data_IF_238355232700
#
_entry.id   IF_238355232700
#
_cell.length_a   1.000
_cell.length_b   1.000
_cell.length_c   1.000
_cell.angle_alpha   90.00
_cell.angle_beta   90.00
_cell.angle_gamma   90.00
#
_symmetry.space_group_name_H-M   'P 1'
#
loop_
_entity.id
_entity.type
_entity.pdbx_description
1 polymer ?
#
# COMPACT_ATOMS: atom_id res chain seq x y z
N UNK A 1 71.49 20.67 11.10
CA UNK A 1 70.93 21.30 10.39
C UNK A 1 70.50 20.86 9.26
N UNK A 2 69.21 21.11 9.11
CA UNK A 2 67.95 20.83 8.27
C UNK A 2 67.93 21.06 7.24
N UNK A 3 68.31 19.89 5.81
CA UNK A 3 67.19 19.91 4.97
C UNK A 3 66.25 19.70 4.11
N UNK A 4 65.89 21.14 3.96
CA UNK A 4 64.19 21.26 3.61
C UNK A 4 64.48 20.31 2.16
N UNK A 5 63.13 19.33 2.11
CA UNK A 5 62.93 18.71 1.25
C UNK A 5 61.58 19.75 0.95
N UNK A 6 61.35 20.23 -0.36
CA UNK A 6 60.27 21.07 -0.93
C UNK A 6 59.02 19.65 -1.23
N UNK A 7 58.17 19.63 -0.78
CA UNK A 7 57.55 18.78 -1.46
C UNK A 7 55.95 19.74 -2.19
N UNK A 8 56.51 19.29 -3.16
CA UNK A 8 55.29 20.26 -4.04
C UNK A 8 54.12 19.51 -3.35
N UNK A 9 53.38 20.68 -2.88
CA UNK A 9 51.44 20.34 -2.41
C UNK A 9 50.86 20.49 -4.08
N UNK A 10 50.97 20.11 -4.55
CA UNK A 10 50.36 19.52 -5.82
C UNK A 10 48.66 19.23 -5.33
N UNK A 11 48.19 20.20 -4.97
CA UNK A 11 46.60 20.62 -4.67
C UNK A 11 45.70 20.31 -6.47
N UNK A 12 45.78 18.47 -6.72
CA UNK A 12 44.76 17.87 -7.91
C UNK A 12 43.74 18.58 -7.32
N UNK A 13 42.98 19.45 -7.35
CA UNK A 13 41.43 19.59 -7.75
C UNK A 13 40.97 18.27 -8.21
N UNK A 14 40.89 16.97 -7.24
CA UNK A 14 40.36 16.20 -7.74
C UNK A 14 38.76 16.25 -8.05
N UNK A 15 38.17 16.63 -9.27
CA UNK A 15 36.58 16.46 -9.37
C UNK A 15 36.17 15.28 -8.94
N UNK A 16 35.51 15.81 -8.05
CA UNK A 16 34.61 14.44 -6.72
C UNK A 16 33.72 14.45 -7.70
N UNK A 17 32.77 13.62 -7.75
CA UNK A 17 31.46 13.38 -8.43
C UNK A 17 30.68 12.69 -7.18
N UNK A 18 28.77 13.65 -6.91
CA UNK A 18 28.55 13.02 -5.95
C UNK A 18 27.55 12.15 -6.19
N UNK A 19 27.75 10.91 -5.37
CA UNK A 19 26.65 9.68 -5.13
C UNK A 19 25.85 9.81 -4.58
N UNK A 20 24.53 9.82 -4.58
CA UNK A 20 23.34 9.16 -3.26
C UNK A 20 22.69 8.02 -3.73
N UNK A 21 22.40 7.04 -2.85
CA UNK A 21 22.01 6.06 -2.64
C UNK A 21 21.16 5.92 -2.10
N UNK A 22 19.71 5.56 -2.57
CA UNK A 22 18.64 4.97 -1.30
C UNK A 22 18.39 3.91 -1.04
N UNK A 23 18.36 2.89 0.29
CA UNK A 23 18.38 1.58 0.00
C UNK A 23 17.60 0.99 1.45
N UNK A 24 17.15 0.20 1.66
CA UNK A 24 17.09 -0.39 2.98
C UNK A 24 17.64 -0.79 4.12
N UNK A 25 18.20 -0.62 5.12
CA UNK A 25 18.95 -1.04 6.39
C UNK A 25 19.27 -2.36 5.80
N UNK A 26 19.03 -3.43 5.58
CA UNK A 26 18.79 -4.73 5.60
C UNK A 26 20.26 -4.51 3.95
N UNK A 27 19.90 -3.54 3.26
CA UNK A 27 20.66 -3.66 1.95
C UNK A 27 21.88 -2.95 2.15
N UNK A 28 22.43 -2.32 3.39
CA UNK A 28 23.38 -1.77 3.82
C UNK A 28 24.65 -2.10 3.45
N UNK A 29 24.83 -3.97 4.23
CA UNK A 29 25.98 -4.35 4.19
C UNK A 29 26.20 -4.60 2.84
N UNK A 30 25.29 -4.54 1.55
CA UNK A 30 25.92 -4.90 0.13
C UNK A 30 26.46 -3.67 -0.55
N UNK A 31 26.07 -2.49 0.10
CA UNK A 31 26.97 -1.33 -0.50
C UNK A 31 28.18 -1.43 -0.01
N UNK A 32 28.38 -1.68 1.25
CA UNK A 32 29.83 -1.79 2.04
C UNK A 32 30.62 -2.75 0.90
N UNK A 33 30.46 -3.80 0.93
CA UNK A 33 30.93 -4.92 -0.21
C UNK A 33 31.11 -4.63 -1.21
N UNK A 34 29.90 -3.80 -1.96
CA UNK A 34 30.44 -3.45 -3.59
C UNK A 34 31.63 -2.17 -3.34
N UNK A 35 31.60 -1.42 -2.73
CA UNK A 35 32.40 -0.57 -2.53
C UNK A 35 33.84 -1.11 -2.40
N UNK A 36 34.09 -1.77 -0.85
CA UNK A 36 35.09 -2.33 -0.36
C UNK A 36 36.23 -3.24 -1.80
N UNK A 37 35.09 -4.05 -2.31
CA UNK A 37 35.50 -5.00 -3.60
C UNK A 37 36.00 -3.81 -4.31
N UNK A 38 35.62 -2.69 -4.53
CA UNK A 38 36.15 -1.82 -5.78
C UNK A 38 37.57 -1.08 -5.41
N UNK A 39 37.56 -0.65 -3.94
CA UNK A 39 38.83 0.19 -3.89
C UNK A 39 40.28 -0.88 -3.81
N UNK A 40 39.79 -2.50 -3.18
CA UNK A 40 40.57 -3.74 -3.77
C UNK A 40 40.84 -3.82 -5.39
N UNK A 41 40.39 -3.65 -6.16
CA UNK A 41 39.86 -3.75 -7.73
C UNK A 41 40.78 -2.60 -8.34
N UNK A 42 40.37 -1.44 -7.95
CA UNK A 42 40.58 -0.05 -8.66
C UNK A 42 41.75 0.65 -7.89
N UNK A 43 42.88 0.58 -8.28
CA UNK A 43 43.92 1.64 -7.65
C UNK A 43 43.61 2.69 -7.82
N UNK A 44 43.80 3.60 -6.81
CA UNK A 44 43.41 5.27 -6.36
C UNK A 44 42.18 5.57 -6.27
N UNK A 45 41.00 4.14 -6.32
CA UNK A 45 39.31 4.91 -5.80
C UNK A 45 39.40 5.92 -4.34
N UNK A 46 38.97 6.80 -4.64
CA UNK A 46 38.89 7.68 -3.21
C UNK A 46 37.27 7.47 -2.97
N UNK A 47 36.69 7.16 -2.26
CA UNK A 47 35.35 7.31 -1.89
C UNK A 47 35.42 8.35 -0.48
N UNK A 48 34.99 9.16 -0.93
CA UNK A 48 35.27 10.84 0.78
C UNK A 48 33.63 11.14 1.06
N UNK A 49 33.93 11.46 2.04
CA UNK A 49 32.37 12.45 2.46
C UNK A 49 31.15 11.65 2.76
N UNK A 50 30.95 10.35 3.11
CA UNK A 50 30.34 9.57 3.64
C UNK A 50 29.51 10.30 4.82
N UNK A 51 27.82 10.29 3.89
CA UNK A 51 27.08 10.99 5.25
C UNK A 51 25.83 9.46 4.75
N UNK A 52 25.10 9.85 6.18
CA UNK A 52 24.26 8.91 6.17
C UNK A 52 22.80 9.51 6.84
N UNK A 53 21.78 10.01 6.16
CA UNK A 53 20.26 9.92 6.59
C UNK A 53 19.53 9.39 6.70
N UNK A 54 18.15 9.30 7.31
CA UNK A 54 17.33 8.70 7.32
C UNK A 54 15.84 9.25 6.62
N UNK A 55 15.45 8.49 5.48
CA UNK A 55 14.18 8.87 5.04
C UNK A 55 13.32 8.05 4.94
N UNK A 56 12.46 8.13 5.79
CA UNK A 56 11.46 7.13 6.86
C UNK A 56 11.96 5.80 7.50
N UNK A 57 11.94 4.61 6.75
CA UNK A 57 12.32 3.03 7.02
C UNK A 57 13.66 3.16 6.23
N UNK A 58 13.93 4.09 5.37
CA UNK A 58 14.69 3.74 4.32
C UNK A 58 16.30 4.41 4.55
N UNK A 59 17.43 3.94 4.45
CA UNK A 59 18.60 5.04 4.83
C UNK A 59 19.21 5.55 3.29
N UNK A 60 19.31 6.79 3.23
CA UNK A 60 19.80 7.37 2.47
C UNK A 60 21.63 8.05 2.63
N UNK A 61 22.24 7.54 1.86
CA UNK A 61 24.12 7.44 1.72
C UNK A 61 24.62 8.12 0.43
N UNK A 62 25.25 9.16 1.15
CA UNK A 62 25.50 10.09 0.10
C UNK A 62 27.31 10.31 0.17
N UNK A 63 28.11 9.71 -0.84
CA UNK A 63 29.57 9.90 -0.72
C UNK A 63 29.66 10.61 -2.23
N UNK A 64 31.28 10.87 -2.12
CA UNK A 64 31.85 11.34 -3.32
C UNK A 64 32.78 10.44 -4.16
N UNK A 65 32.85 10.59 -5.36
CA UNK A 65 33.88 9.17 -6.04
C UNK A 65 34.49 10.14 -7.05
N UNK A 66 35.88 10.03 -7.49
CA UNK A 66 36.64 10.99 -8.07
C UNK A 66 35.96 10.45 -9.84
N UNK A 67 36.08 11.45 -10.96
CA UNK A 67 35.39 11.27 -11.80
C UNK A 67 35.32 10.35 -12.35
N UNK A 68 37.11 9.80 -12.72
CA UNK A 68 37.71 9.21 -13.68
C UNK A 68 36.75 7.31 -12.90
N UNK A 69 36.19 6.98 -12.07
CA UNK A 69 35.72 6.01 -11.35
C UNK A 69 34.63 6.44 -11.31
N UNK A 70 33.42 7.10 -11.52
CA UNK A 70 31.80 7.62 -11.31
C UNK A 70 31.59 6.68 -12.20
N UNK A 71 31.53 6.33 -13.16
CA UNK A 71 31.16 5.55 -14.28
C UNK A 71 30.78 3.91 -14.36
N UNK A 72 31.97 3.34 -13.15
CA UNK A 72 31.90 2.17 -13.27
C UNK A 72 31.23 1.68 -11.74
N UNK A 73 31.17 2.85 -10.81
CA UNK A 73 30.52 2.77 -9.27
C UNK A 73 29.28 3.07 -9.59
N UNK A 74 28.76 3.78 -10.33
CA UNK A 74 27.19 3.85 -11.03
C UNK A 74 27.09 2.68 -11.48
N UNK A 75 27.46 1.81 -12.63
CA UNK A 75 26.89 1.28 -13.07
C UNK A 75 26.47 -0.32 -12.38
N UNK A 76 27.80 -0.47 -11.09
CA UNK A 76 28.01 -1.53 -10.25
C UNK A 76 26.66 -1.64 -9.47
N UNK A 77 26.62 -0.23 -9.11
CA UNK A 77 25.44 -0.52 -7.95
C UNK A 77 23.88 -0.36 -8.70
N UNK A 78 23.83 -0.15 -9.79
CA UNK A 78 22.65 0.10 -10.74
C UNK A 78 22.28 -1.98 -10.92
N UNK A 79 23.43 -2.57 -11.40
CA UNK A 79 23.39 -3.74 -11.53
C UNK A 79 23.21 -4.83 -10.36
N UNK A 80 23.46 -4.28 -9.00
CA UNK A 80 23.05 -4.61 -7.73
C UNK A 80 21.64 -4.09 -6.96
N UNK A 81 20.81 -3.65 -8.25
CA UNK A 81 19.66 -3.55 -7.59
C UNK A 81 19.27 -2.37 -6.61
N UNK A 82 20.90 -1.01 -6.42
CA UNK A 82 20.58 -0.26 -5.51
C UNK A 82 19.84 1.06 -6.23
N UNK A 83 18.92 1.47 -5.58
CA UNK A 83 18.58 2.84 -6.13
C UNK A 83 19.06 4.26 -6.01
N UNK A 84 19.58 4.54 -7.14
CA UNK A 84 20.26 5.88 -7.08
C UNK A 84 19.57 7.15 -7.20
N UNK A 85 19.77 7.99 -5.94
CA UNK A 85 18.36 9.75 -6.24
C UNK A 85 19.36 10.77 -6.96
N UNK A 86 20.32 10.68 -7.50
CA UNK A 86 20.74 11.54 -9.35
C UNK A 86 21.45 10.99 -10.16
N UNK A 87 20.45 10.71 -10.91
CA UNK A 87 20.40 10.55 -12.38
C UNK A 87 20.83 11.64 -12.97
N UNK A 88 22.15 12.71 -13.21
CA UNK A 88 22.68 13.89 -14.03
C UNK A 88 22.70 13.00 -15.33
N UNK A 89 22.35 13.84 -16.29
CA UNK A 89 22.66 13.65 -17.85
C UNK A 89 23.44 12.31 -18.37
N UNK A 90 24.83 12.60 -17.31
CA UNK A 90 25.70 11.75 -17.69
C UNK A 90 25.45 9.96 -17.14
N UNK A 91 24.73 10.43 -15.94
CA UNK A 91 24.57 8.60 -15.04
C UNK A 91 23.35 8.15 -15.94
N UNK A 92 22.05 9.12 -16.83
CA UNK A 92 21.31 7.90 -17.54
C UNK A 92 21.55 7.97 -18.55
N UNK A 93 22.89 8.55 -19.27
CA UNK A 93 23.68 7.84 -20.19
C UNK A 93 24.47 6.92 -19.76
N UNK A 94 24.94 6.50 -19.00
CA UNK A 94 25.45 5.03 -18.10
C UNK A 94 24.32 4.00 -17.94
N UNK A 95 23.28 4.40 -17.79
CA UNK A 95 21.76 3.60 -17.51
C UNK A 95 22.06 2.81 -18.72
N UNK A 96 21.72 3.91 -19.52
CA UNK A 96 21.28 3.28 -21.02
C UNK A 96 22.10 2.53 -21.92
N UNK A 97 23.55 3.11 -21.81
CA UNK A 97 24.55 2.58 -22.23
C UNK A 97 24.90 0.89 -21.55
N UNK A 98 24.53 0.51 -19.98
CA UNK A 98 24.84 0.13 -19.32
C UNK A 98 23.87 -1.72 -19.89
N UNK A 99 23.15 -1.54 -20.28
CA UNK A 99 21.87 -2.52 -21.43
C UNK A 99 21.52 -3.21 -20.53
N UNK A 100 20.80 -3.36 -19.27
CA UNK A 100 20.24 -3.64 -18.47
C UNK A 100 18.90 -4.69 -19.41
N UNK A 101 18.67 -5.39 -19.29
CA UNK A 101 17.67 -6.11 -20.11
C UNK A 101 16.21 -5.77 -19.36
N UNK A 102 15.58 -5.18 -20.43
CA UNK A 102 14.03 -4.59 -19.66
C UNK A 102 13.45 -5.22 -18.44
N UNK A 103 13.51 -6.65 -18.33
CA UNK A 103 13.17 -7.25 -17.50
C UNK A 103 13.10 -7.09 -15.82
N UNK A 104 14.39 -6.30 -15.91
CA UNK A 104 13.74 -5.59 -14.22
C UNK A 104 13.62 -4.30 -14.27
N UNK A 105 12.05 -4.19 -13.75
CA UNK A 105 11.26 -3.07 -13.33
C UNK A 105 11.56 -1.53 -13.07
N UNK A 106 12.99 -1.01 -13.17
CA UNK A 106 13.55 0.37 -12.87
C UNK A 106 12.36 1.19 -13.58
N UNK A 107 11.34 1.48 -12.44
CA UNK A 107 11.35 3.21 -12.91
C UNK A 107 11.85 4.19 -12.57
N UNK A 108 12.24 4.76 -13.88
CA UNK A 108 13.25 6.41 -13.29
C UNK A 108 12.03 7.22 -12.60
N UNK A 109 12.63 7.60 -11.68
CA UNK A 109 11.76 8.31 -10.76
C UNK A 109 12.60 9.79 -11.02
N UNK A 110 11.53 10.48 -11.43
CA UNK A 110 11.76 11.91 -11.62
C UNK A 110 12.68 12.92 -10.74
N UNK A 111 14.00 13.18 -11.32
CA UNK A 111 14.99 14.37 -10.66
C UNK A 111 14.24 14.69 -9.34
N UNK A 112 15.00 14.81 -7.96
CA UNK A 112 14.38 16.02 -7.33
C UNK A 112 15.39 16.44 -6.63
N UNK A 113 15.44 17.77 -6.63
CA UNK A 113 16.61 18.87 -6.73
C UNK A 113 17.76 18.64 -5.38
N UNK A 114 18.57 19.11 -4.79
CA UNK A 114 18.54 19.26 -2.99
C UNK A 114 17.98 20.37 -2.73
N UNK A 115 17.68 21.37 -3.25
CA UNK A 115 17.00 22.34 -2.44
C UNK A 115 15.34 22.32 -2.58
N UNK A 116 14.76 20.55 -3.21
CA UNK A 116 13.45 20.54 -3.27
C UNK A 116 13.29 19.22 -2.04
N UNK A 117 14.82 18.33 -1.82
CA UNK A 117 14.99 17.77 -0.93
C UNK A 117 15.43 18.75 0.40
N UNK A 118 15.58 19.74 0.65
CA UNK A 118 15.92 20.66 1.79
C UNK A 118 14.22 21.53 2.04
N UNK A 119 13.28 21.81 0.91
CA UNK A 119 12.04 22.15 0.80
C UNK A 119 11.38 21.28 1.59
N UNK A 120 11.28 19.48 1.02
CA UNK A 120 10.60 18.54 1.77
C UNK A 120 11.24 18.50 3.16
N UNK A 121 12.53 18.69 3.77
CA UNK A 121 12.65 18.20 4.52
C UNK A 121 12.21 19.71 5.63
N UNK A 122 12.59 20.70 4.63
CA UNK A 122 11.75 22.08 5.96
C UNK A 122 9.84 22.01 5.92
N UNK A 123 9.27 21.46 4.69
CA UNK A 123 8.12 21.23 4.99
C UNK A 123 7.38 20.09 5.61
N UNK A 124 8.52 19.30 6.00
CA UNK A 124 8.34 17.96 6.93
C UNK A 124 8.76 18.64 8.43
N UNK A 125 9.28 19.64 8.52
CA UNK A 125 8.89 20.33 10.05
C UNK A 125 7.99 21.47 10.14
N UNK A 126 7.33 21.67 8.83
CA UNK A 126 6.05 22.21 9.00
C UNK A 126 4.94 22.57 8.02
N UNK A 127 4.20 21.59 7.77
CA UNK A 127 2.59 21.32 6.87
C UNK A 127 2.32 20.19 6.25
N UNK A 128 1.07 20.35 6.97
CA UNK A 128 0.27 18.86 6.90
C UNK A 128 -0.08 18.44 5.70
N UNK A 129 0.09 19.22 4.50
CA UNK A 129 -0.37 19.15 3.12
C UNK A 129 0.47 17.95 2.64
N UNK A 130 1.70 18.14 2.61
CA UNK A 130 2.80 17.08 2.00
C UNK A 130 2.39 15.64 1.95
N UNK A 131 1.88 15.09 3.32
CA UNK A 131 1.67 13.80 4.26
C UNK A 131 0.32 13.21 3.75
N UNK A 132 -0.41 14.32 3.30
CA UNK A 132 -2.05 14.03 2.97
C UNK A 132 -2.02 13.74 2.20
N UNK A 133 -1.68 14.46 0.75
CA UNK A 133 -1.74 13.28 -0.70
C UNK A 133 -1.24 11.98 -1.03
N UNK A 134 0.11 11.59 -0.09
CA UNK A 134 0.55 10.69 0.41
C UNK A 134 -0.62 9.33 0.78
N UNK A 135 -0.82 10.00 2.10
CA UNK A 135 -2.10 8.96 2.43
C UNK A 135 -3.71 8.93 1.27
N UNK A 136 -3.93 9.80 1.09
CA UNK A 136 -5.18 9.59 -0.27
C UNK A 136 -4.80 8.82 -1.11
N UNK A 137 -3.54 9.12 -1.51
CA UNK A 137 -2.65 8.55 -2.73
C UNK A 137 -2.28 6.72 -2.41
N UNK A 138 -1.94 6.37 -0.89
CA UNK A 138 -1.91 5.30 -0.18
C UNK A 138 -3.06 4.43 0.13
N UNK A 139 -4.15 4.94 -0.35
CA UNK A 139 -5.44 4.45 0.72
C UNK A 139 -5.08 4.26 1.79
N UNK A 140 -4.13 5.21 2.87
CA UNK A 140 -4.17 5.37 4.32
C UNK A 140 -5.78 6.31 4.73
N UNK A 141 -6.78 6.01 4.76
CA UNK A 141 -7.90 7.16 4.83
C UNK A 141 -7.75 6.82 6.31
N UNK A 142 -7.66 6.46 7.27
CA UNK A 142 -7.43 6.20 8.57
C UNK A 142 -6.92 7.88 9.49
N UNK A 143 -5.79 8.17 8.50
CA UNK A 143 -4.99 8.99 8.56
C UNK A 143 -5.26 10.36 7.45
N UNK A 144 -6.21 10.09 6.76
CA UNK A 144 -6.76 11.46 6.65
C UNK A 144 -7.68 11.71 7.27
N UNK A 145 -8.84 10.99 7.87
CA UNK A 145 -9.41 11.25 9.28
C UNK A 145 -8.82 11.61 10.27
N UNK A 146 -7.55 11.54 10.96
CA UNK A 146 -7.16 12.00 11.52
C UNK A 146 -6.61 13.70 11.44
N UNK A 147 -6.35 13.51 10.45
CA UNK A 147 -6.05 15.21 9.58
C UNK A 147 -7.34 16.21 10.13
N UNK A 148 -8.38 15.50 9.45
CA UNK A 148 -9.54 15.88 9.66
C UNK A 148 -9.89 16.51 11.20
N UNK A 149 -9.72 15.70 11.79
CA UNK A 149 -9.73 15.94 13.44
C UNK A 149 -9.00 16.74 14.20
N UNK A 150 -8.07 16.89 13.60
CA UNK A 150 -6.99 17.67 14.37
C UNK A 150 -7.23 19.49 14.09
N UNK A 151 -7.39 19.98 15.31
CA UNK A 151 -7.60 21.42 15.47
C UNK A 151 -6.87 22.12 14.92
N UNK A 152 -5.24 21.90 15.03
CA UNK A 152 -4.14 22.54 14.48
C UNK A 152 -3.91 22.83 13.28
N UNK A 153 -4.70 21.72 12.51
CA UNK A 153 -4.27 22.00 11.18
C UNK A 153 -4.96 23.25 10.41
N UNK A 154 -4.42 23.62 9.29
CA UNK A 154 -4.81 24.76 8.51
C UNK A 154 -6.42 24.65 7.80
N UNK A 155 -7.14 25.57 7.78
CA UNK A 155 -8.07 24.94 6.75
C UNK A 155 -7.97 24.80 5.73
N UNK A 156 -7.25 24.71 4.89
CA UNK A 156 -7.00 24.33 3.23
C UNK A 156 -6.18 23.12 3.50
N UNK A 157 -5.73 22.67 4.34
CA UNK A 157 -5.41 20.96 4.43
C UNK A 157 -6.94 20.16 4.85
N UNK A 158 -7.27 20.85 6.19
CA UNK A 158 -8.62 20.01 6.34
C UNK A 158 -9.52 20.31 5.34
N UNK A 159 -9.96 21.04 4.45
CA UNK A 159 -10.68 20.88 3.23
C UNK A 159 -10.12 19.90 2.15
N UNK A 160 -8.55 20.18 1.84
CA UNK A 160 -8.28 18.91 0.79
C UNK A 160 -8.20 17.74 0.95
N UNK A 161 -8.34 17.51 3.15
CA UNK A 161 -8.82 16.18 2.97
C UNK A 161 -9.67 15.68 3.01
N UNK A 162 -10.85 16.70 3.21
CA UNK A 162 -12.17 16.34 3.25
C UNK A 162 -12.96 16.04 2.13
N UNK A 163 -12.03 16.29 0.58
CA UNK A 163 -12.16 16.16 -0.56
C UNK A 163 -11.14 15.05 -0.99
N UNK A 164 -10.38 14.55 -0.37
CA UNK A 164 -9.24 13.29 -0.54
C UNK A 164 -9.86 12.22 0.09
N UNK A 165 -10.57 12.71 0.87
CA UNK A 165 -11.41 11.23 1.63
C UNK A 165 -11.71 9.65 0.99
N UNK A 166 -12.66 10.49 0.23
CA UNK A 166 -13.71 9.22 -0.58
C UNK A 166 -12.48 8.84 -1.76
N UNK A 167 -11.40 9.58 -2.33
CA UNK A 167 -10.38 8.66 -3.27
C UNK A 167 -9.35 7.92 -2.08
N UNK A 168 -8.96 8.13 -1.12
CA UNK A 168 -8.17 7.33 -0.03
C UNK A 168 -8.97 6.07 0.23
N UNK A 169 -10.42 6.32 0.66
CA UNK A 169 -11.35 5.10 1.01
C UNK A 169 -11.28 4.21 -0.09
N UNK A 170 -11.70 4.81 -1.61
CA UNK A 170 -11.75 3.87 -3.04
C UNK A 170 -10.68 3.22 -2.82
N UNK A 171 -9.31 3.89 -2.83
CA UNK A 171 -8.06 3.50 -3.08
C UNK A 171 -7.77 2.09 -2.24
N UNK A 172 -8.30 2.20 -1.00
CA UNK A 172 -8.15 1.15 0.01
C UNK A 172 -8.99 -0.07 -0.30
N UNK A 173 -10.25 0.05 -0.59
CA UNK A 173 -11.21 -0.61 -1.06
C UNK A 173 -10.22 -1.69 -2.49
N UNK A 174 -10.37 -0.96 -3.62
CA UNK A 174 -9.71 -1.14 -4.08
C UNK A 174 -8.44 -1.99 -4.38
N UNK A 175 -7.53 -1.36 -3.87
CA UNK A 175 -5.86 -2.17 -3.40
C UNK A 175 -6.01 -3.74 -2.44
N UNK A 176 -7.15 -3.64 -1.20
CA UNK A 176 -7.50 -5.00 -0.17
C UNK A 176 -8.06 -5.89 -1.67
N UNK A 177 -9.51 -5.21 -2.15
CA UNK A 177 -10.07 -6.33 -3.06
C UNK A 177 -8.77 -7.22 -4.05
N UNK A 178 -7.99 -6.14 -5.29
CA UNK A 178 -7.09 -6.78 -5.96
C UNK A 178 -5.86 -7.79 -5.50
N UNK A 179 -5.64 -7.59 -3.92
CA UNK A 179 -4.60 -8.58 -3.15
C UNK A 179 -5.60 -9.85 -2.98
N UNK A 180 -6.59 -9.16 -2.64
CA UNK A 180 -7.82 -11.00 -2.54
C UNK A 180 -7.74 -11.55 -3.79
N UNK A 181 -8.16 -11.10 -4.66
CA UNK A 181 -8.59 -11.66 -6.28
C UNK A 181 -7.44 -12.48 -6.53
N UNK A 182 -6.14 -11.34 -6.51
CA UNK A 182 -4.73 -12.37 -7.29
C UNK A 182 -4.19 -13.24 -6.45
N UNK A 183 -4.43 -13.27 -4.77
CA UNK A 183 -3.72 -13.95 -3.72
C UNK A 183 -4.42 -14.78 -2.73
N UNK A 184 -4.89 -16.09 -3.15
CA UNK A 184 -5.94 -16.93 -2.34
C UNK A 184 -5.75 -17.00 -1.32
N UNK A 185 -4.36 -17.29 -0.72
CA UNK A 185 -3.86 -17.07 0.97
C UNK A 185 -3.97 -15.80 1.30
N UNK A 186 -3.66 -14.57 0.75
CA UNK A 186 -4.22 -13.39 1.40
C UNK A 186 -5.72 -12.89 1.57
N UNK A 187 -6.98 -13.35 0.98
CA UNK A 187 -8.24 -13.46 0.33
C UNK A 187 -8.92 -13.36 1.89
N UNK A 188 -8.38 -14.13 2.95
CA UNK A 188 -9.04 -14.08 4.51
C UNK A 188 -8.84 -12.92 4.87
N UNK A 189 -7.66 -12.87 4.89
CA UNK A 189 -6.84 -10.92 5.55
C UNK A 189 -7.65 -9.62 4.58
N UNK A 190 -7.99 -9.79 3.47
CA UNK A 190 -8.56 -9.08 2.66
C UNK A 190 -9.88 -8.75 2.91
N UNK A 191 -10.29 -10.24 3.01
CA UNK A 191 -12.21 -9.81 2.78
C UNK A 191 -12.05 -9.09 4.57
N UNK A 192 -11.39 -9.53 5.58
CA UNK A 192 -11.43 -9.05 7.19
C UNK A 192 -11.08 -7.37 6.84
N UNK A 193 -10.13 -7.03 6.07
CA UNK A 193 -9.94 -5.75 5.74
C UNK A 193 -10.88 -4.84 5.30
N UNK A 194 -11.88 -5.18 3.94
CA UNK A 194 -12.62 -4.78 3.61
C UNK A 194 -13.97 -4.69 4.38
N UNK A 195 -14.03 -5.73 5.35
CA UNK A 195 -15.56 -6.01 6.30
C UNK A 195 -15.02 -4.64 7.33
N UNK A 196 -14.16 -4.55 7.75
CA UNK A 196 -13.46 -3.57 8.59
C UNK A 196 -13.67 -1.89 7.99
N UNK A 197 -13.62 -2.06 6.53
CA UNK A 197 -13.84 -0.45 6.10
C UNK A 197 -15.82 -0.12 6.04
N UNK A 198 -15.80 -1.31 5.96
CA UNK A 198 -17.44 -1.29 5.48
C UNK A 198 -17.91 -1.15 6.96
N UNK A 199 -17.70 -1.46 8.27
CA UNK A 199 -18.14 -1.16 9.79
C UNK A 199 -17.33 -0.30 9.84
N UNK A 200 -16.85 0.68 9.91
CA UNK A 200 -16.15 1.47 10.43
C UNK A 200 -17.00 3.20 10.52
N UNK A 201 -17.53 2.97 11.74
CA UNK A 201 -17.91 4.28 12.27
C UNK A 201 -17.57 5.50 12.01
N UNK A 202 -16.47 5.57 12.17
CA UNK A 202 -15.67 7.07 11.92
C UNK A 202 -16.10 7.69 10.55
N UNK A 203 -16.20 6.41 9.31
CA UNK A 203 -16.63 6.66 7.86
C UNK A 203 -18.17 7.22 7.92
N UNK A 204 -19.17 6.32 8.69
CA UNK A 204 -20.88 6.66 8.90
C UNK A 204 -20.52 8.51 9.33
N UNK A 205 -19.78 8.46 10.31
CA UNK A 205 -20.02 10.38 10.89
C UNK A 205 -19.78 11.06 9.98
N UNK A 206 -18.82 10.51 9.12
CA UNK A 206 -18.51 11.15 7.63
C UNK A 206 -19.20 11.39 6.30
N UNK A 207 -20.45 10.86 6.66
CA UNK A 207 -21.46 10.41 5.61
C UNK A 207 -21.33 9.32 4.08
N UNK A 208 -19.74 8.74 4.44
CA UNK A 208 -19.06 7.84 3.00
C UNK A 208 -20.18 6.50 3.18
N UNK A 209 -21.20 6.77 2.99
CA UNK A 209 -22.12 5.59 3.21
C UNK A 209 -22.05 4.21 1.73
N UNK A 210 -21.73 5.15 0.69
CA UNK A 210 -21.30 4.62 -0.91
C UNK A 210 -20.49 3.72 -0.50
N UNK A 211 -18.78 4.35 -0.07
CA UNK A 211 -17.46 3.90 0.14
C UNK A 211 -17.80 2.54 1.14
N UNK A 212 -18.92 2.73 2.13
CA UNK A 212 -18.97 1.82 3.09
C UNK A 212 -19.60 0.79 2.40
N UNK A 213 -20.86 0.97 1.56
CA UNK A 213 -21.33 -0.11 0.93
C UNK A 213 -20.80 -1.03 0.18
N UNK A 214 -19.85 0.00 -0.96
CA UNK A 214 -18.88 -0.80 -1.80
C UNK A 214 -17.99 -1.41 -0.97
N UNK A 215 -17.23 -0.87 0.14
CA UNK A 215 -16.39 -2.22 1.01
C UNK A 215 -17.03 -3.34 0.91
N UNK A 216 -18.40 -3.34 1.40
CA UNK A 216 -19.03 -4.51 1.88
C UNK A 216 -19.42 -5.49 0.94
N UNK A 217 -19.99 -4.98 -0.37
CA UNK A 217 -19.90 -5.67 -1.76
C UNK A 217 -18.97 -6.42 -2.40
N UNK A 218 -17.65 -5.35 -1.88
CA UNK A 218 -15.93 -5.99 -2.74
C UNK A 218 -15.93 -7.78 -1.89
N UNK A 219 -15.97 -7.36 -0.30
CA UNK A 219 -15.96 -8.46 0.65
C UNK A 219 -16.80 -9.47 0.12
N UNK A 220 -18.14 -9.36 -0.43
CA UNK A 220 -19.13 -10.67 -0.42
C UNK A 220 -18.12 -11.39 -1.89
N UNK A 221 -17.70 -10.17 -3.00
CA UNK A 221 -17.61 -10.76 -4.09
C UNK A 221 -16.25 -11.67 -3.70
N UNK A 222 -15.37 -11.29 -3.06
CA UNK A 222 -14.43 -12.18 -2.74
C UNK A 222 -14.20 -13.75 -2.55
N UNK A 223 -15.67 -13.62 -1.36
CA UNK A 223 -15.85 -14.56 -0.73
C UNK A 223 -17.00 -15.42 -2.12
N UNK A 224 -17.34 -15.11 -2.98
CA UNK A 224 -18.11 -15.57 -4.08
C UNK A 224 -16.23 -16.25 -5.32
N UNK A 225 -15.47 -15.59 -4.98
CA UNK A 225 -14.11 -16.27 -5.98
C UNK A 225 -13.82 -17.45 -4.90
N UNK A 226 -13.55 -16.89 -3.35
CA UNK A 226 -12.92 -17.98 -2.78
C UNK A 226 -14.12 -18.51 -2.06
N UNK A 227 -14.83 -19.67 -2.45
CA UNK A 227 -15.55 -20.80 -1.93
C UNK A 227 -15.55 -21.17 -0.66
N UNK A 228 -13.94 -21.09 -0.62
CA UNK A 228 -13.41 -21.53 1.41
C UNK A 228 -14.32 -20.46 2.35
N UNK A 229 -14.51 -19.41 1.92
CA UNK A 229 -14.82 -18.68 2.94
C UNK A 229 -16.16 -18.13 2.75
N UNK A 230 -16.81 -19.45 2.59
CA UNK A 230 -18.21 -19.30 2.56
C UNK A 230 -19.04 -18.80 4.10
N UNK A 231 -18.30 -19.22 4.95
CA UNK A 231 -18.75 -18.67 6.62
C UNK A 231 -18.52 -17.50 6.93
N UNK A 232 -17.48 -16.37 6.33
CA UNK A 232 -17.50 -15.12 6.33
C UNK A 232 -18.55 -14.28 5.62
N UNK A 233 -19.36 -14.93 4.91
CA UNK A 233 -20.59 -14.54 4.59
C UNK A 233 -21.66 -14.36 5.40
N UNK A 234 -21.69 -15.49 6.50
CA UNK A 234 -22.73 -15.87 7.74
C UNK A 234 -21.80 -14.48 8.59
N UNK A 235 -20.76 -14.29 8.88
CA UNK A 235 -20.23 -13.16 9.77
C UNK A 235 -20.48 -11.64 9.03
N UNK A 236 -20.54 -11.71 8.02
CA UNK A 236 -21.15 -10.42 7.13
C UNK A 236 -22.56 -10.29 7.53
N UNK A 237 -23.42 -11.52 7.51
CA UNK A 237 -25.30 -11.22 7.78
C UNK A 237 -25.52 -11.02 8.84
N UNK A 238 -24.83 -11.68 10.06
CA UNK A 238 -24.60 -11.01 11.49
C UNK A 238 -24.26 -9.66 11.98
N UNK A 239 -23.50 -8.51 11.10
CA UNK A 239 -22.81 -7.44 11.51
C UNK A 239 -23.66 -6.28 11.42
N UNK A 240 -24.50 -6.37 12.63
CA UNK A 240 -25.31 -5.13 12.65
C UNK A 240 -24.11 -3.83 12.42
N UNK A 241 -23.59 -3.31 12.05
CA UNK A 241 -22.59 -2.25 11.69
C UNK A 241 -22.58 -2.10 10.34
N UNK A 242 -22.84 -3.28 9.43
CA UNK A 242 -23.15 -3.00 8.73
C UNK A 242 -23.95 -2.37 7.33
N UNK A 243 -24.22 -2.20 6.72
CA UNK A 243 -25.43 -1.40 5.59
C UNK A 243 -26.19 -3.19 5.61
N UNK A 244 -27.45 -2.31 5.86
CA UNK A 244 -28.44 -3.64 5.68
C UNK A 244 -28.61 -4.18 4.07
N UNK A 245 -28.56 -3.20 3.32
CA UNK A 245 -28.06 -4.06 2.08
C UNK A 245 -26.86 -5.03 1.73
N UNK A 246 -26.29 -4.68 2.44
CA UNK A 246 -24.77 -5.54 2.50
C UNK A 246 -25.13 -7.33 2.99
N UNK A 247 -25.93 -7.41 4.23
CA UNK A 247 -25.96 -7.70 5.23
C UNK A 247 -27.08 -9.08 4.30
N UNK A 248 -28.43 -8.42 3.77
CA UNK A 248 -28.97 -9.30 2.84
C UNK A 248 -28.54 -9.84 1.81
N UNK A 249 -27.79 -8.86 1.24
CA UNK A 249 -26.66 -9.62 -0.46
C UNK A 249 -25.97 -10.92 0.19
N UNK A 250 -25.34 -10.67 1.25
CA UNK A 250 -24.33 -11.94 1.68
C UNK A 250 -25.33 -12.67 2.03
N UNK A 251 -26.40 -12.70 2.65
CA UNK A 251 -27.65 -13.47 2.68
C UNK A 251 -28.24 -14.14 1.96
N UNK A 252 -28.64 -13.60 0.95
CA UNK A 252 -28.82 -14.21 -0.44
C UNK A 252 -27.53 -14.76 -1.56
N UNK A 253 -25.93 -14.43 -1.13
CA UNK A 253 -25.42 -15.29 -2.34
C UNK A 253 -24.68 -16.34 -1.28
N UNK A 254 -24.78 -16.83 -0.29
CA UNK A 254 -24.54 -17.81 0.54
C UNK A 254 -25.50 -18.64 0.19
N UNK A 255 -27.24 -18.22 -0.01
CA UNK A 255 -27.95 -18.88 0.11
C UNK A 255 -28.00 -19.76 -1.58
N UNK A 256 -27.55 -18.73 -3.05
CA UNK A 256 -27.01 -18.90 -4.21
C UNK A 256 -25.96 -19.75 -4.35
N UNK A 257 -24.81 -20.03 -3.02
CA UNK A 257 -24.05 -20.61 -3.42
C UNK A 257 -24.36 -22.14 -2.82
N UNK A 258 -24.81 -22.58 -1.81
CA UNK A 258 -25.30 -23.72 -0.73
C UNK A 258 -26.29 -24.51 -1.06
N UNK A 259 -27.48 -23.64 -1.08
CA UNK A 259 -28.83 -24.51 -1.39
C UNK A 259 -29.33 -25.24 -2.66
N UNK A 260 -28.42 -24.66 -3.83
CA UNK A 260 -28.40 -25.45 -5.05
C UNK A 260 -28.15 -26.91 -4.75
N UNK A 261 -26.92 -26.97 -3.98
CA UNK A 261 -25.92 -28.23 -3.63
C UNK A 261 -25.83 -28.72 -2.37
N UNK A 262 -27.28 -28.52 -1.70
CA UNK A 262 -26.96 -29.23 -0.21
C UNK A 262 -26.31 -29.93 -0.10
N UNK A 263 -25.93 -30.91 -0.64
CA UNK A 263 -24.89 -32.52 -0.26
C UNK A 263 -23.58 -31.84 0.15
N UNK A 264 -23.16 -31.72 -0.99
CA UNK A 264 -21.88 -30.72 -1.25
C UNK A 264 -21.35 -29.29 -0.08
N UNK A 265 -22.77 -28.89 0.44
CA UNK A 265 -22.66 -27.90 1.33
C UNK A 265 -22.78 -28.11 2.68
N UNK A 266 -23.13 -29.02 2.85
CA UNK A 266 -23.55 -29.48 4.65
C UNK A 266 -23.07 -28.96 5.46
N UNK A 267 -21.74 -28.74 5.45
CA UNK A 267 -20.51 -28.21 6.91
C UNK A 267 -21.12 -26.71 6.63
N UNK A 268 -21.30 -26.14 5.50
CA UNK A 268 -21.84 -24.59 5.35
C UNK A 268 -22.95 -24.36 5.80
N UNK A 269 -23.98 -25.04 5.61
CA UNK A 269 -25.54 -24.68 6.13
C UNK A 269 -25.53 -25.48 7.17
N UNK A 270 -24.94 -26.35 7.93
CA UNK A 270 -25.06 -26.33 9.40
C UNK A 270 -24.38 -25.36 10.37
N UNK A 271 -23.22 -24.71 9.70
CA UNK A 271 -22.74 -23.44 10.12
C UNK A 271 -23.83 -22.14 10.09
N UNK A 272 -24.45 -22.07 8.98
CA UNK A 272 -25.38 -21.31 9.08
C UNK A 272 -26.87 -21.31 10.23
N UNK A 273 -27.10 -22.59 10.21
CA UNK A 273 -28.49 -23.12 11.17
C UNK A 273 -27.90 -22.58 12.16
N UNK A 274 -26.69 -22.81 12.85
CA UNK A 274 -26.07 -22.78 14.18
C UNK A 274 -26.01 -21.15 14.36
N UNK A 275 -25.88 -20.37 13.53
CA UNK A 275 -24.71 -19.27 13.68
C UNK A 275 -25.87 -17.80 13.20
N UNK A 276 -26.50 -18.19 12.48
CA UNK A 276 -27.72 -17.22 11.21
C UNK A 276 -28.79 -16.58 12.05
N UNK A 277 -28.67 -15.27 12.18
CA UNK A 277 -29.57 -14.35 13.17
C UNK A 277 -30.41 -14.46 11.82
N UNK A 278 -31.39 -14.86 12.02
CA UNK A 278 -32.59 -14.75 11.22
C UNK A 278 -33.55 -13.87 11.83
N UNK A 279 -33.73 -13.47 13.10
CA UNK A 279 -34.80 -12.05 13.23
C UNK A 279 -34.18 -10.95 12.79
N UNK A 280 -32.89 -10.39 13.13
CA UNK A 280 -31.91 -9.59 12.78
C UNK A 280 -31.95 -9.43 11.29
N UNK A 281 -31.81 -10.57 9.95
CA UNK A 281 -31.99 -10.41 8.76
C UNK A 281 -33.35 -10.00 8.01
N UNK A 282 -34.40 -10.48 8.76
CA UNK A 282 -35.99 -10.45 8.23
C UNK A 282 -36.02 -8.71 8.56
N UNK A 283 -35.67 -8.17 9.82
CA UNK A 283 -35.53 -6.59 10.50
C UNK A 283 -34.60 -6.18 9.00
N UNK A 284 -33.49 -7.03 8.83
CA UNK A 284 -32.23 -6.09 7.90
C UNK A 284 -33.65 -5.98 6.22
N UNK A 285 -33.77 -6.74 5.82
CA UNK A 285 -34.87 -7.31 4.60
C UNK A 285 -36.15 -6.26 3.82
N UNK A 286 -36.81 -6.57 5.38
CA UNK A 286 -38.01 -5.56 5.51
C UNK A 286 -37.76 -4.01 5.14
N UNK A 287 -36.61 -3.80 5.09
CA UNK A 287 -36.00 -2.13 5.14
C UNK A 287 -35.47 -1.40 3.72
N UNK A 288 -34.50 -3.02 3.21
CA UNK A 288 -34.33 -3.21 1.42
C UNK A 288 -34.65 -3.46 1.03
N UNK A 289 -35.96 -4.21 1.14
CA UNK A 289 -36.22 -5.37 0.29
C UNK A 289 -36.78 -4.69 -1.18
N UNK A 290 -36.85 -3.25 -1.13
CA UNK A 290 -37.09 -2.72 -2.71
C UNK A 290 -36.09 -2.81 -3.98
N UNK A 291 -34.87 -2.83 -3.23
CA UNK A 291 -33.41 -2.57 -3.79
C UNK A 291 -33.19 -4.42 -4.13
N UNK A 292 -33.73 -5.22 -4.20
CA UNK A 292 -33.49 -6.69 -4.54
C UNK A 292 -34.63 -7.02 -5.67
N UNK A 293 -34.05 -7.98 -6.26
CA UNK A 293 -34.92 -8.60 -7.87
C UNK A 293 -36.12 -9.78 -7.10
N UNK A 294 -36.83 -10.23 -7.97
CA UNK A 294 -37.94 -11.66 -7.14
C UNK A 294 -37.03 -13.07 -7.29
N UNK A 295 -36.27 -13.12 -8.01
CA UNK A 295 -34.84 -14.44 -7.88
C UNK A 295 -34.71 -14.50 -6.69
N UNK A 296 -33.57 -13.13 -6.06
CA UNK A 296 -32.84 -12.52 -5.07
C UNK A 296 -33.91 -12.98 -3.80
N UNK A 297 -35.26 -12.25 -3.71
CA UNK A 297 -35.91 -12.03 -2.52
C UNK A 297 -36.18 -14.25 -2.04
N UNK A 298 -36.53 -15.16 -3.52
CA UNK A 298 -36.71 -16.24 -3.15
C UNK A 298 -35.53 -16.79 -2.91
N UNK A 299 -33.72 -16.73 -2.75
CA UNK A 299 -32.94 -17.04 -3.10
C UNK A 299 -32.76 -17.39 -1.20
N UNK A 300 -33.08 -15.48 -0.66
CA UNK A 300 -33.41 -15.02 0.36
C UNK A 300 -34.06 -15.73 1.78
N UNK A 301 -35.43 -16.18 1.03
CA UNK A 301 -36.53 -16.92 1.90
C UNK A 301 -36.57 -18.30 1.62
N UNK A 302 -35.92 -18.98 1.00
CA UNK A 302 -35.15 -20.08 0.99
C UNK A 302 -34.24 -21.02 2.17
N UNK A 303 -33.19 -19.73 2.10
CA UNK A 303 -32.45 -19.59 3.33
C UNK A 303 -32.83 -19.62 4.65
N UNK A 304 -33.63 -18.97 4.85
CA UNK A 304 -34.40 -18.35 5.79
C UNK A 304 -35.17 -19.77 6.46
N UNK A 305 -36.23 -20.14 5.26
CA UNK A 305 -36.80 -21.20 5.62
C UNK A 305 -35.83 -22.93 5.90
N UNK A 306 -34.63 -22.92 5.44
CA UNK A 306 -34.42 -24.08 5.58
C UNK A 306 -33.61 -23.84 7.16
N UNK A 307 -32.82 -22.69 7.35
CA UNK A 307 -32.24 -22.78 8.50
C UNK A 307 -33.82 -22.83 9.97
N UNK A 308 -35.00 -22.37 9.67
CA UNK A 308 -35.71 -22.51 10.61
C UNK A 308 -36.17 -24.03 10.75
N UNK A 309 -36.27 -24.96 9.88
CA UNK A 309 -36.88 -25.81 9.65
C UNK A 309 -35.76 -27.31 9.92
N UNK A 310 -34.42 -26.79 10.13
CA UNK A 310 -33.09 -27.41 10.67
C UNK A 310 -32.86 -26.73 12.33
N UNK A 311 -33.18 -26.00 12.72
CA UNK A 311 -32.87 -25.37 14.07
C UNK A 311 -33.03 -26.10 15.12
#
# INVERSE_FOLDING_TARGET
MAGAIECLNINKDFMSKKIVVKLDNKKLHKLKSILALREGELKDLSVTNFRYGKLGDEMVISFNVDDEHHRSIVGKLIINDLKLLQPDDQTLKIIEDAQVPASMGFRLTKSMSWDELKEKASSSAGSGASGLDEYIRTGSYEKVIQILKDIKNDSHTIERAKSGLTAAVVHAIEENYQKGVNNKYEADKQIAALIKIASDDKLKSLRQFDSLKSAGLKAIALCEIHKENLDELIKICNNSSLVNSVNVLAAIVFARNTILEVEGNKENLNYAVKNLNIRWLNIAFDIVEFEFGNSEKEYFTSLIEYVKANR
#
